data_IF_373422226156
#
_entry.id   IF_373422226156
#
_cell.length_a   1.000
_cell.length_b   1.000
_cell.length_c   1.000
_cell.angle_alpha   90.00
_cell.angle_beta   90.00
_cell.angle_gamma   90.00
#
_symmetry.space_group_name_H-M   'P 1'
#
loop_
_entity.id
_entity.type
_entity.pdbx_description
1 polymer ?
#
# COMPACT_ATOMS: atom_id res chain seq x y z
N UNK A 1 28.83 13.73 -2.41
CA UNK A 1 28.72 15.06 -1.46
C UNK A 1 27.80 16.02 -2.70
N UNK A 2 26.12 15.71 -2.06
CA UNK A 2 24.94 16.49 -3.05
C UNK A 2 23.65 16.18 -1.98
N UNK A 3 23.96 17.50 -0.95
CA UNK A 3 22.76 17.18 0.00
C UNK A 3 21.40 17.44 -0.83
N UNK A 4 20.55 16.68 -1.76
CA UNK A 4 19.38 16.94 -2.06
C UNK A 4 18.36 16.78 -0.84
N UNK A 5 17.62 17.68 -0.67
CA UNK A 5 16.33 17.67 0.71
C UNK A 5 15.85 16.65 0.91
N UNK A 6 15.96 16.05 2.05
CA UNK A 6 15.17 14.62 2.58
C UNK A 6 14.12 14.81 1.83
N UNK A 7 13.37 15.76 1.34
CA UNK A 7 11.87 15.66 0.96
C UNK A 7 11.62 15.45 -0.25
N UNK A 8 12.94 15.69 -1.18
CA UNK A 8 12.37 15.19 -2.73
C UNK A 8 13.67 13.68 -3.05
N UNK A 9 14.08 13.09 -1.80
CA UNK A 9 14.26 12.30 -2.03
C UNK A 9 13.23 10.55 -1.38
N UNK A 10 12.08 11.20 -0.69
CA UNK A 10 11.28 10.02 0.06
C UNK A 10 9.63 10.80 -1.00
N UNK A 11 9.94 12.10 -1.64
CA UNK A 11 8.76 12.04 -2.66
C UNK A 11 9.27 10.98 -4.33
N UNK A 12 10.71 11.06 -4.33
CA UNK A 12 10.55 10.41 -5.16
C UNK A 12 9.92 8.76 -5.00
N UNK A 13 11.05 8.13 -3.96
CA UNK A 13 10.61 6.81 -3.33
C UNK A 13 8.95 6.71 -3.33
N UNK A 14 8.51 7.80 -2.87
CA UNK A 14 6.93 7.58 -2.50
C UNK A 14 6.14 7.27 -4.33
N UNK A 15 7.04 7.94 -5.59
CA UNK A 15 6.48 8.41 -6.99
C UNK A 15 6.52 6.82 -6.99
N UNK A 16 7.63 6.29 -7.18
CA UNK A 16 8.21 5.37 -7.60
C UNK A 16 7.29 4.05 -7.15
N UNK A 17 7.09 3.44 -5.59
CA UNK A 17 6.18 2.98 -5.11
C UNK A 17 4.62 2.86 -5.55
N UNK A 18 4.42 3.92 -5.88
CA UNK A 18 3.07 3.98 -6.38
C UNK A 18 2.88 3.82 -7.60
N UNK A 19 3.82 3.70 -8.22
CA UNK A 19 3.80 3.62 -9.66
C UNK A 19 4.20 1.88 -9.84
N UNK A 20 4.91 1.49 -9.04
CA UNK A 20 5.16 -0.05 -9.08
C UNK A 20 3.74 -1.12 -8.56
N UNK A 21 2.75 -0.32 -7.31
CA UNK A 21 1.74 -0.65 -7.27
C UNK A 21 0.97 -0.97 -8.35
N UNK A 22 0.43 0.67 -8.71
CA UNK A 22 -0.65 0.80 -9.62
C UNK A 22 0.11 -0.05 -11.00
N UNK A 23 1.13 -0.48 -11.35
CA UNK A 23 1.49 -1.07 -12.44
C UNK A 23 0.89 -3.28 -11.90
N UNK A 24 1.27 -2.94 -10.48
CA UNK A 24 0.63 -4.90 -10.35
C UNK A 24 -0.65 -4.71 -10.29
N UNK A 25 -1.71 -3.82 -9.97
CA UNK A 25 -3.00 -4.04 -9.99
C UNK A 25 -3.78 -3.79 -11.37
N UNK A 26 -2.72 -2.70 -12.57
CA UNK A 26 -3.00 -2.67 -13.48
C UNK A 26 -3.11 -4.75 -14.37
N UNK A 27 -1.56 -5.10 -14.17
CA UNK A 27 -1.31 -6.26 -14.76
C UNK A 27 -2.24 -7.23 -14.32
N UNK A 28 -3.10 -7.85 -12.93
CA UNK A 28 -3.76 -8.46 -11.87
C UNK A 28 -5.30 -7.84 -11.60
N UNK A 29 -5.77 -7.12 -12.68
CA UNK A 29 -6.96 -6.30 -13.48
C UNK A 29 -8.25 -7.86 -12.96
N UNK A 30 -8.49 -8.34 -14.30
CA UNK A 30 -8.96 -9.27 -14.50
C UNK A 30 -8.78 -10.74 -13.69
N UNK A 31 -7.80 -10.76 -12.32
CA UNK A 31 -7.94 -12.04 -11.48
C UNK A 31 -8.63 -11.31 -10.36
N UNK A 32 -8.40 -9.77 -10.18
CA UNK A 32 -9.04 -9.39 -8.59
C UNK A 32 -10.57 -9.68 -8.53
N UNK A 33 -10.67 -10.20 -7.24
CA UNK A 33 -12.04 -10.34 -7.45
C UNK A 33 -13.03 -9.04 -7.45
N UNK A 34 -14.19 -8.72 -7.78
CA UNK A 34 -15.13 -7.62 -8.14
C UNK A 34 -15.57 -7.36 -6.36
N UNK A 35 -15.68 -8.05 -5.60
CA UNK A 35 -15.80 -7.64 -4.52
C UNK A 35 -15.07 -6.52 -3.62
N UNK A 36 -13.60 -6.76 -4.00
CA UNK A 36 -12.38 -5.82 -3.63
C UNK A 36 -12.43 -4.55 -4.04
N UNK A 37 -12.73 -3.52 -3.44
CA UNK A 37 -13.22 -2.11 -3.85
C UNK A 37 -11.37 -1.48 -3.37
N UNK A 38 -10.49 -2.01 -2.58
CA UNK A 38 -9.37 -1.40 -1.90
C UNK A 38 -8.13 -2.37 -2.09
N UNK A 39 -7.08 -1.79 -2.01
CA UNK A 39 -5.56 -2.30 -1.62
C UNK A 39 -4.88 -1.37 -0.63
N UNK A 40 -4.78 -1.88 0.08
CA UNK A 40 -3.80 -0.68 1.29
C UNK A 40 -2.28 -1.78 1.79
N UNK A 41 -1.28 -0.65 1.78
CA UNK A 41 0.01 -1.12 1.70
C UNK A 41 0.81 -0.62 2.85
N UNK A 42 0.74 -0.83 4.04
CA UNK A 42 1.54 -0.60 5.26
C UNK A 42 2.54 -0.31 4.75
N UNK A 43 3.37 0.90 5.43
CA UNK A 43 4.56 1.05 4.86
C UNK A 43 5.51 1.74 6.23
N UNK A 44 6.90 1.34 6.98
CA UNK A 44 6.88 1.77 7.90
C UNK A 44 8.52 2.16 7.54
N UNK A 45 8.89 3.77 7.68
CA UNK A 45 9.61 4.58 6.50
C UNK A 45 9.54 3.89 5.24
N UNK A 46 10.47 3.60 4.59
CA UNK A 46 10.99 3.40 3.42
C UNK A 46 10.02 1.94 3.12
N UNK A 47 9.88 0.73 3.63
CA UNK A 47 10.00 -0.44 3.90
C UNK A 47 9.12 -0.74 3.87
N UNK A 48 7.95 -1.52 3.11
CA UNK A 48 7.08 -2.12 2.87
C UNK A 48 7.33 -3.47 3.79
N UNK A 49 5.51 -3.54 5.09
CA UNK A 49 5.52 -4.33 6.55
C UNK A 49 4.27 -5.13 5.66
N UNK A 50 3.45 -4.55 5.10
CA UNK A 50 2.16 -5.47 4.92
C UNK A 50 1.70 -5.13 3.51
N UNK A 51 0.37 -6.26 3.14
CA UNK A 51 -0.48 -5.61 1.97
C UNK A 51 -1.80 -6.79 2.55
N UNK A 52 -2.88 -5.80 2.37
CA UNK A 52 -4.08 -5.96 2.61
C UNK A 52 -5.66 -5.66 1.12
N UNK A 53 -6.07 -6.52 1.40
CA UNK A 53 -7.11 -6.43 0.10
C UNK A 53 -8.64 -6.07 1.07
N UNK A 54 -9.28 -4.70 1.00
CA UNK A 54 -10.69 -4.67 1.63
C UNK A 54 -11.54 -4.64 0.37
N UNK A 55 -12.35 -5.82 1.10
CA UNK A 55 -14.09 -6.44 0.54
C UNK A 55 -14.87 -5.74 1.57
N UNK A 56 -14.74 -5.77 2.50
CA UNK A 56 -15.46 -5.31 3.98
C UNK A 56 -15.99 -3.73 3.43
N UNK A 57 -17.19 -3.03 3.32
CA UNK A 57 -17.11 -1.61 3.12
C UNK A 57 -16.45 -0.77 3.72
N UNK A 58 -16.32 -1.35 5.04
CA UNK A 58 -15.76 -0.65 6.26
C UNK A 58 -14.32 -1.10 6.15
N UNK A 59 -13.14 -0.26 6.59
CA UNK A 59 -11.92 -1.39 7.09
C UNK A 59 -11.40 0.15 7.93
N UNK A 60 -11.31 -1.11 9.72
CA UNK A 60 -10.52 -0.40 10.55
C UNK A 60 -9.01 -0.54 10.54
N UNK A 61 -8.45 0.87 10.75
CA UNK A 61 -7.03 0.46 10.64
C UNK A 61 -6.77 0.89 12.61
N UNK A 62 -6.06 0.04 13.20
CA UNK A 62 -5.69 0.50 14.72
C UNK A 62 -4.14 0.04 14.69
N UNK A 63 -3.66 0.33 15.76
CA UNK A 63 -2.19 -0.16 16.70
C UNK A 63 -2.39 -1.52 17.03
N UNK A 64 -3.53 -2.28 16.85
CA UNK A 64 -3.59 -4.05 17.15
C UNK A 64 -2.40 -4.98 17.17
N UNK A 65 -1.75 -5.67 17.87
CA UNK A 65 -0.78 -6.75 17.56
C UNK A 65 -1.49 -7.39 16.47
N UNK A 66 -2.90 -7.45 17.11
CA UNK A 66 -3.64 -8.53 15.55
C UNK A 66 -3.53 -7.95 14.17
N UNK A 67 -3.16 -9.25 13.35
CA UNK A 67 -2.82 -8.47 11.86
C UNK A 67 -3.99 -8.63 11.66
N UNK A 68 -4.25 -9.10 9.95
CA UNK A 68 -4.96 -8.67 8.78
C UNK A 68 -6.38 -9.41 9.04
N UNK A 69 -7.32 -9.38 9.26
CA UNK A 69 -8.58 -10.67 9.70
C UNK A 69 -9.15 -10.53 8.32
N UNK A 70 -9.85 -9.51 7.68
CA UNK A 70 -10.41 -8.95 6.57
C UNK A 70 -11.18 -7.65 6.71
N UNK A 71 -11.39 -7.26 7.85
CA UNK A 71 -11.72 -6.42 8.20
C UNK A 71 -11.38 -5.53 9.21
N UNK A 72 -9.96 -5.58 9.89
CA UNK A 72 -8.86 -4.82 10.67
C UNK A 72 -8.13 -5.22 10.14
#
# INVERSE_FOLDING_TARGET
>A
MCGKPLGYFLLNVIVCLTRDHIGEVLEKWTQIDDEIWAKVIVLERNRRVAKAYARAPVLTINGSDEGFDGFR
#
